data_IF_356886690645
#
_entry.id   IF_356886690645
#
_cell.length_a   1.000
_cell.length_b   1.000
_cell.length_c   1.000
_cell.angle_alpha   90.00
_cell.angle_beta   90.00
_cell.angle_gamma   90.00
#
_symmetry.space_group_name_H-M   'P 1'
#
loop_
_entity.id
_entity.type
_entity.pdbx_description
1 polymer ?
#
# COMPACT_ATOMS: atom_id res chain seq x y z
N UNK A 1 -5.75 2.71 -15.35
CA UNK A 1 -6.08 3.62 -15.60
C UNK A 1 -7.07 4.42 -14.49
N UNK A 2 -7.73 3.60 -13.54
CA UNK A 2 -8.40 4.02 -12.21
C UNK A 2 -7.33 4.12 -11.62
N UNK A 3 -6.05 3.55 -11.01
CA UNK A 3 -5.12 3.74 -10.06
C UNK A 3 -4.08 4.83 -10.12
N UNK A 4 -4.18 5.24 -11.54
CA UNK A 4 -3.47 6.61 -12.08
C UNK A 4 -4.06 7.61 -12.07
N UNK A 5 -5.24 7.57 -11.99
CA UNK A 5 -6.05 8.90 -11.79
C UNK A 5 -5.72 9.42 -10.39
N UNK A 6 -5.69 8.59 -9.57
CA UNK A 6 -5.76 8.97 -7.98
C UNK A 6 -4.73 9.54 -7.66
N UNK A 7 -3.49 9.85 -8.72
CA UNK A 7 -1.90 10.32 -8.46
C UNK A 7 -1.42 9.92 -7.20
N UNK A 8 -2.21 8.64 -6.32
CA UNK A 8 -1.23 7.67 -5.15
C UNK A 8 0.05 7.19 -5.73
N UNK A 9 1.06 7.25 -5.54
CA UNK A 9 2.32 6.54 -5.78
C UNK A 9 2.05 5.24 -5.08
N UNK A 10 1.76 4.71 -3.96
CA UNK A 10 1.82 3.71 -3.75
C UNK A 10 0.16 2.90 -3.49
N UNK A 11 0.71 1.79 -3.87
CA UNK A 11 -0.54 0.96 -3.99
C UNK A 11 -1.48 0.56 -2.42
N UNK A 12 -0.49 0.65 -1.09
CA UNK A 12 -1.51 0.66 -0.17
C UNK A 12 -2.33 2.08 0.29
N UNK A 13 -1.80 3.29 0.10
CA UNK A 13 -2.69 4.46 -0.51
C UNK A 13 -4.16 4.08 -1.43
N UNK A 14 -3.76 3.94 -2.44
CA UNK A 14 -4.70 3.75 -3.34
C UNK A 14 -6.11 2.20 -2.57
N UNK A 15 -5.73 1.38 -2.11
CA UNK A 15 -6.30 0.37 -1.42
C UNK A 15 -7.09 0.88 -0.20
N UNK A 16 -6.33 1.54 0.82
CA UNK A 16 -6.78 2.09 1.57
C UNK A 16 -8.05 2.84 1.33
N UNK A 17 -8.01 3.54 0.65
CA UNK A 17 -8.97 4.35 -0.26
C UNK A 17 -9.98 3.20 -0.48
N UNK A 18 -10.39 2.47 -0.76
CA UNK A 18 -11.45 1.43 -0.84
C UNK A 18 -12.64 1.84 0.53
N UNK A 19 -13.86 1.20 -0.41
CA UNK A 19 -14.91 1.77 0.90
C UNK A 19 -14.82 -0.22 1.64
N UNK A 20 -14.14 -0.59 1.15
CA UNK A 20 -13.77 -2.32 1.85
C UNK A 20 -12.63 -2.43 2.76
N UNK A 21 -11.86 -1.32 2.51
CA UNK A 21 -10.77 -1.14 3.55
C UNK A 21 -11.25 -0.15 5.15
N UNK A 22 -11.00 -0.61 6.02
CA UNK A 22 -10.76 0.02 7.11
C UNK A 22 -10.20 1.81 7.11
N UNK A 23 -11.08 2.39 7.15
CA UNK A 23 -10.87 3.97 6.97
C UNK A 23 -10.17 4.53 8.06
N UNK A 24 -9.40 3.40 8.81
CA UNK A 24 -8.53 4.36 9.67
C UNK A 24 -7.30 3.08 9.28
N UNK A 25 -7.31 2.47 8.13
CA UNK A 25 -6.24 1.56 7.71
C UNK A 25 -4.41 2.44 8.44
N UNK A 26 -3.92 1.29 8.26
CA UNK A 26 -2.50 1.04 9.03
C UNK A 26 -1.67 1.55 7.89
N UNK A 27 -1.15 2.97 8.32
CA UNK A 27 -0.12 3.59 7.64
C UNK A 27 0.79 3.50 7.67
N UNK A 28 2.21 4.36 7.52
CA UNK A 28 3.40 4.35 7.67
C UNK A 28 3.68 5.21 9.30
N UNK A 29 2.56 6.16 8.70
CA UNK A 29 3.08 7.57 9.84
C UNK A 29 2.55 6.59 11.54
N UNK A 30 0.81 6.23 11.05
CA UNK A 30 0.48 5.18 12.23
C UNK A 30 1.52 4.11 12.98
N UNK A 31 2.01 3.52 12.45
CA UNK A 31 2.84 2.17 12.73
C UNK A 31 4.13 2.44 13.30
N UNK A 32 4.43 3.64 12.67
CA UNK A 32 5.95 4.10 13.26
C UNK A 32 5.80 5.20 14.70
N UNK A 33 4.63 5.94 14.98
CA UNK A 33 4.28 6.64 16.28
C UNK A 33 3.87 5.47 17.20
N UNK A 34 3.49 4.50 16.75
CA UNK A 34 2.76 3.52 17.85
C UNK A 34 4.01 2.35 18.19
N UNK A 35 5.29 2.80 17.84
CA UNK A 35 6.43 1.92 17.86
C UNK A 35 6.41 1.09 17.08
N UNK A 36 5.65 0.82 16.07
CA UNK A 36 5.83 -0.16 14.61
C UNK A 36 7.16 0.14 13.38
N UNK A 37 7.06 -0.68 12.52
CA UNK A 37 8.73 -0.43 11.47
C UNK A 37 7.89 0.50 10.44
N UNK A 38 7.06 1.33 10.60
CA UNK A 38 6.52 2.41 9.16
C UNK A 38 5.94 1.54 8.19
N UNK A 39 5.44 0.04 8.05
CA UNK A 39 4.57 -0.56 7.22
C UNK A 39 3.61 0.09 6.43
N UNK A 40 3.47 -0.14 5.60
CA UNK A 40 2.03 0.38 4.97
C UNK A 40 1.05 -1.23 5.08
N UNK A 41 0.26 -1.02 5.96
CA UNK A 41 -0.63 -2.43 6.02
C UNK A 41 -2.04 -2.29 5.40
N UNK A 42 -2.81 -3.53 5.22
CA UNK A 42 -4.36 -3.25 4.53
C UNK A 42 -5.25 -4.32 5.65
N UNK A 43 -6.15 -4.01 6.49
CA UNK A 43 -6.62 -4.52 7.45
C UNK A 43 -8.45 -3.97 6.50
N UNK A 44 -8.88 -5.53 5.77
CA UNK A 44 -10.28 -5.85 5.28
C UNK A 44 -11.29 -5.59 6.49
N UNK A 45 -12.48 -4.61 6.11
CA UNK A 45 -13.26 -4.83 7.33
C UNK A 45 -13.24 -4.59 8.49
N UNK A 46 -12.06 -4.09 9.33
CA UNK A 46 -11.57 -3.59 10.29
C UNK A 46 -11.31 -5.04 11.20
N UNK A 47 -10.82 -5.92 10.54
CA UNK A 47 -10.32 -7.53 10.98
C UNK A 47 -9.18 -7.64 11.43
N UNK A 48 -8.38 -6.76 11.42
CA UNK A 48 -6.79 -6.54 10.78
C UNK A 48 -6.19 -6.85 10.24
N UNK A 49 -4.76 -6.65 9.56
CA UNK A 49 -4.29 -7.12 8.22
C UNK A 49 -3.26 -8.03 7.99
N UNK A 50 -3.39 -9.02 9.52
CA UNK A 50 -3.09 -10.26 9.93
C UNK A 50 -4.13 -11.61 9.26
N UNK A 51 -5.46 -10.79 8.83
CA UNK A 51 -6.54 -11.82 8.88
C UNK A 51 -6.60 -11.19 7.28
N UNK A 52 -6.29 -10.22 6.18
CA UNK A 52 -5.80 -9.78 5.00
C UNK A 52 -5.12 -10.39 4.28
N UNK A 53 -5.24 -11.65 3.40
CA UNK A 53 -4.49 -12.51 2.09
C UNK A 53 -4.32 -11.54 1.52
N UNK A 54 -3.09 -11.60 1.07
CA UNK A 54 -1.77 -10.82 0.13
C UNK A 54 -1.92 -11.60 -0.80
N UNK A 55 -2.13 -11.41 -2.02
CA UNK A 55 -1.64 -12.29 -3.18
C UNK A 55 -0.88 -11.40 -4.23
N UNK A 56 0.04 -11.98 -4.69
CA UNK A 56 0.22 -11.89 -5.91
C UNK A 56 0.47 -12.82 -7.20
N UNK A 57 -0.53 -12.41 -8.47
CA UNK A 57 -0.73 -13.64 -9.25
C UNK A 57 -0.98 -15.02 -8.86
N UNK A 58 -2.02 -15.02 -7.85
CA UNK A 58 -2.19 -16.13 -7.12
C UNK A 58 -1.64 -16.69 -6.01
N UNK A 59 -0.59 -16.26 -5.79
CA UNK A 59 0.78 -16.44 -5.37
C UNK A 59 0.74 -15.68 -3.72
N UNK A 60 0.95 -16.88 -2.59
CA UNK A 60 0.99 -16.13 -1.42
C UNK A 60 2.35 -15.25 -1.32
N UNK A 61 1.94 -13.64 -0.78
CA UNK A 61 3.11 -12.81 -0.63
C UNK A 61 3.78 -12.76 0.66
N UNK A 62 5.08 -12.86 0.59
CA UNK A 62 5.90 -12.67 1.87
C UNK A 62 5.47 -11.58 3.23
N UNK A 63 5.17 -12.51 4.33
CA UNK A 63 4.98 -11.69 5.19
C UNK A 63 5.81 -11.22 6.07
N UNK A 64 5.56 -10.55 7.29
CA UNK A 64 6.45 -10.34 8.57
C UNK A 64 6.09 -11.19 9.24
N UNK A 65 6.66 -11.26 10.50
CA UNK A 65 6.51 -12.35 11.83
C UNK A 65 4.92 -12.15 12.61
N UNK A 66 4.33 -11.24 12.23
CA UNK A 66 2.67 -11.00 12.57
C UNK A 66 1.91 -11.56 11.50
N UNK A 67 2.19 -12.28 10.32
CA UNK A 67 1.28 -12.36 9.14
C UNK A 67 1.28 -10.96 8.36
N UNK A 68 1.73 -10.08 8.42
CA UNK A 68 1.21 -8.78 7.87
C UNK A 68 2.24 -8.71 6.26
N UNK A 69 1.34 -8.09 5.56
CA UNK A 69 2.27 -7.64 4.37
C UNK A 69 2.07 -5.77 4.08
N UNK A 70 3.46 -5.65 4.04
CA UNK A 70 3.97 -4.55 3.81
C UNK A 70 3.67 -4.27 2.19
N UNK A 71 2.74 -3.03 1.89
CA UNK A 71 2.58 -2.87 0.47
C UNK A 71 3.34 -1.78 -0.22
N UNK A 72 4.06 -1.27 0.45
CA UNK A 72 5.68 -0.65 0.27
C UNK A 72 6.34 -1.09 -0.81
N UNK A 73 6.39 -2.60 -0.56
CA UNK A 73 7.29 -3.26 -1.00
C UNK A 73 6.57 -3.84 -2.76
N UNK A 74 5.95 -3.56 -3.33
CA UNK A 74 4.84 -3.75 -4.32
C UNK A 74 4.84 -2.22 -4.97
N UNK A 75 5.75 -2.23 -6.03
CA UNK A 75 5.29 -1.00 -7.15
C UNK A 75 4.68 -0.75 -7.80
N UNK A 76 3.38 -0.09 -7.63
CA UNK A 76 2.52 0.57 -8.48
C UNK A 76 2.42 0.39 -10.12
N UNK A 77 4.06 0.54 -10.59
CA UNK A 77 4.20 0.24 -11.66
C UNK A 77 3.81 -1.12 -12.51
N UNK A 78 3.99 -1.93 -11.79
CA UNK A 78 4.29 -3.09 -11.95
C UNK A 78 2.51 -4.05 -12.01
N UNK A 79 1.99 -2.88 -11.43
CA UNK A 79 0.37 -3.25 -11.41
C UNK A 79 -0.58 -3.44 -12.88
N UNK A 80 -1.07 -4.64 -13.09
CA UNK A 80 -2.26 -4.10 -13.80
C UNK A 80 -2.89 -4.02 -13.32
N UNK A 81 -4.04 -4.58 -12.68
CA UNK A 81 -4.91 -4.70 -11.93
C UNK A 81 -5.25 -5.55 -10.24
N UNK A 82 -5.77 -4.84 -9.60
CA UNK A 82 -5.66 -5.91 -8.62
C UNK A 82 -7.42 -6.20 -8.09
N UNK A 83 -8.06 -7.32 -7.60
CA UNK A 83 -8.73 -8.32 -7.39
C UNK A 83 -9.32 -8.36 -5.81
N UNK A 84 -10.59 -8.01 -5.20
CA UNK A 84 -10.79 -7.89 -4.18
C UNK A 84 -11.67 -9.09 -3.78
N UNK A 85 -11.20 -10.49 -2.90
CA UNK A 85 -12.43 -11.02 -2.58
C UNK A 85 -13.23 -10.89 -0.97
N UNK A 86 -14.07 -10.31 -0.79
CA UNK A 86 -14.64 -9.39 0.39
C UNK A 86 -15.16 -10.61 1.44
N UNK A 87 -15.76 -11.72 1.13
CA UNK A 87 -16.24 -13.09 1.76
C UNK A 87 -15.89 -14.11 1.17
N UNK A 88 -15.68 -15.44 2.05
CA UNK A 88 -16.34 -16.95 1.51
C UNK A 88 -14.50 -17.67 1.73
N UNK A 89 -13.41 -16.29 1.34
CA UNK A 89 -12.16 -16.97 1.21
C UNK A 89 -11.21 -17.81 2.25
N UNK A 90 -12.08 -17.75 3.23
CA UNK A 90 -10.99 -18.70 4.76
C UNK A 90 -11.25 -20.63 4.19
N UNK A 91 -12.30 -20.50 3.59
CA UNK A 91 -12.86 -21.69 2.95
C UNK A 91 -11.94 -22.56 1.96
N UNK A 92 -10.77 -21.57 1.30
CA UNK A 92 -10.07 -21.90 0.14
C UNK A 92 -8.77 -21.32 0.57
N UNK A 93 -8.62 -20.37 1.38
CA UNK A 93 -7.16 -19.92 1.55
C UNK A 93 -6.87 -19.93 3.60
N UNK A 94 -8.19 -20.55 4.33
CA UNK A 94 -7.60 -20.74 5.34
C UNK A 94 -7.65 -19.56 6.29
N UNK A 95 -7.21 -19.67 7.37
CA UNK A 95 -7.36 -18.35 8.89
C UNK A 95 -6.71 -17.16 7.82
N UNK A 96 -6.13 -17.21 7.39
CA UNK A 96 -5.32 -15.59 7.10
C UNK A 96 -5.90 -14.88 6.01
N UNK A 97 -7.25 -15.61 5.30
CA UNK A 97 -8.14 -15.46 4.35
C UNK A 97 -9.48 -14.73 5.51
N UNK A 98 -9.55 -14.59 6.48
CA UNK A 98 -10.71 -13.97 7.31
C UNK A 98 -11.65 -12.75 6.86
N UNK A 99 -10.76 -11.92 6.88
CA UNK A 99 -10.96 -10.68 6.33
C UNK A 99 -10.89 -10.34 4.64
N UNK A 100 -10.55 -11.29 4.60
CA UNK A 100 -10.88 -11.71 2.86
C UNK A 100 -9.57 -11.42 1.87
N UNK A 101 -9.00 -11.76 0.18
CA UNK A 101 -8.15 -11.48 -0.23
C UNK A 101 -7.91 -10.47 -1.00
N UNK A 102 -6.72 -9.96 -0.77
CA UNK A 102 -5.97 -8.86 -2.25
C UNK A 102 -5.26 -10.09 -3.09
N UNK A 103 -5.67 -9.78 -4.26
CA UNK A 103 -4.93 -11.00 -5.21
C UNK A 103 -4.21 -9.53 -6.40
N UNK A 104 -3.11 -9.38 -6.26
CA UNK A 104 -2.58 -8.20 -7.10
C UNK A 104 -1.96 -8.84 -8.14
N UNK A 105 -2.66 -8.66 -9.77
CA UNK A 105 -2.16 -9.28 -11.23
C UNK A 105 -1.17 -8.02 -11.22
N UNK A 106 -0.62 -8.44 -12.02
CA UNK A 106 1.26 -7.78 -12.93
C UNK A 106 1.05 -8.00 -14.27
N UNK A 107 1.52 -7.21 -14.75
CA UNK A 107 1.50 -6.75 -16.21
C UNK A 107 2.15 -7.98 -16.63
N UNK A 108 1.83 -8.95 -17.44
CA UNK A 108 2.22 -9.68 -18.35
C UNK A 108 2.85 -9.62 -19.71
N UNK A 109 1.43 -8.97 -20.43
CA UNK A 109 2.24 -8.75 -21.73
C UNK A 109 2.11 -7.40 -22.04
N UNK A 110 3.05 -6.63 -21.72
CA UNK A 110 3.42 -5.49 -21.88
C UNK A 110 4.38 -5.50 -22.99
N UNK A 111 4.49 -4.71 -23.68
CA UNK A 111 5.40 -4.83 -25.34
C UNK A 111 6.14 -3.11 -24.90
N UNK A 112 6.94 -2.79 -24.82
CA UNK A 112 7.42 -1.41 -25.58
C UNK A 112 8.23 -1.17 -23.91
N UNK A 113 8.30 0.32 -24.31
CA UNK A 113 8.70 1.17 -22.71
C UNK A 113 8.09 2.13 -22.25
N UNK A 114 8.20 2.23 -21.16
CA UNK A 114 6.99 2.89 -20.17
C UNK A 114 8.18 3.95 -19.04
N UNK A 115 8.28 5.20 -19.15
CA UNK A 115 8.75 6.07 -18.06
C UNK A 115 7.80 6.17 -17.71
N UNK A 116 7.63 6.81 -16.15
CA UNK A 116 6.66 7.44 -14.73
C UNK A 116 7.91 8.60 -14.29
N UNK A 117 7.25 9.36 -14.30
CA UNK A 117 7.96 10.45 -12.96
C UNK A 117 6.97 11.07 -12.37
N UNK A 118 6.77 11.10 -10.86
CA UNK A 118 5.67 11.54 -10.26
C UNK A 118 6.70 12.30 -9.11
N UNK A 119 6.33 13.50 -8.88
CA UNK A 119 6.45 14.39 -7.38
C UNK A 119 5.15 15.19 -6.86
N UNK A 120 5.14 14.91 -5.78
CA UNK A 120 4.16 15.26 -5.14
C UNK A 120 4.40 15.86 -3.66
N UNK A 121 3.93 16.69 -3.34
CA UNK A 121 3.94 17.76 -1.84
C UNK A 121 3.26 17.78 -1.26
N UNK A 122 2.82 18.04 0.08
CA UNK A 122 1.74 17.90 0.47
C UNK A 122 1.87 19.91 1.00
N UNK A 123 0.08 20.24 0.76
CA UNK A 123 0.12 21.48 1.06
C UNK A 123 0.77 22.25 1.91
N UNK A 124 1.12 21.68 2.65
CA UNK A 124 1.84 22.96 3.94
C UNK A 124 3.59 22.60 3.90
N UNK A 125 4.04 22.39 2.29
CA UNK A 125 5.99 22.49 2.04
C UNK A 125 5.79 21.37 3.68
N UNK A 126 5.77 20.70 3.61
CA UNK A 126 6.43 19.34 4.24
C UNK A 126 5.95 17.80 3.63
N UNK A 127 6.74 16.75 3.68
CA UNK A 127 6.42 15.53 3.42
C UNK A 127 6.12 15.11 1.94
N UNK A 128 7.53 16.14 1.24
CA UNK A 128 7.36 15.60 -0.74
C UNK A 128 7.82 14.18 -0.67
N UNK A 129 7.15 14.05 -1.89
CA UNK A 129 7.18 12.71 -2.61
C UNK A 129 7.41 12.11 -3.65
N UNK A 130 8.74 12.14 -4.13
CA UNK A 130 9.15 11.58 -5.96
C UNK A 130 9.10 10.17 -6.09
N UNK A 131 8.60 9.96 -6.84
CA UNK A 131 9.14 8.80 -7.71
C UNK A 131 9.40 8.77 -9.04
N UNK A 132 10.48 7.75 -9.50
CA UNK A 132 10.29 7.27 -10.89
C UNK A 132 10.46 5.98 -11.10
N UNK A 133 9.67 5.50 -12.36
CA UNK A 133 9.68 4.10 -12.78
C UNK A 133 9.93 4.29 -14.17
N UNK A 134 10.77 2.93 -14.47
CA UNK A 134 11.11 1.99 -15.96
C UNK A 134 10.29 0.78 -16.16
N UNK A 135 9.72 0.67 -16.72
CA UNK A 135 9.39 -0.44 -17.59
C UNK A 135 9.65 -0.87 -19.00
N UNK A 136 10.41 -1.93 -19.29
CA UNK A 136 9.90 -2.07 -20.19
C UNK A 136 10.18 -3.90 -20.63
N UNK A 137 9.33 -4.04 -22.03
CA UNK A 137 8.46 -5.30 -21.92
C UNK A 137 8.76 -5.61 -23.24
N UNK A 138 8.63 -7.19 -23.86
CA UNK A 138 8.86 -7.86 -24.74
C UNK A 138 8.22 -9.24 -24.44
N UNK A 139 7.08 -9.46 -25.72
CA UNK A 139 6.31 -10.19 -25.82
C UNK A 139 6.94 -11.04 -26.98
N UNK A 140 6.96 -12.53 -26.70
CA UNK A 140 6.72 -13.07 -28.07
C UNK A 140 5.67 -14.61 -27.86
N UNK A 141 5.88 -15.30 -29.32
CA UNK A 141 4.93 -16.16 -29.70
C UNK A 141 4.88 -17.36 -28.41
N UNK A 142 6.36 -17.70 -27.49
CA UNK A 142 6.48 -18.42 -26.36
C UNK A 142 6.67 -17.73 -25.01
N UNK A 143 7.09 -16.81 -24.77
CA UNK A 143 7.40 -15.95 -23.72
C UNK A 143 7.09 -14.48 -23.84
N UNK A 144 6.81 -14.18 -22.23
CA UNK A 144 6.58 -12.65 -22.30
C UNK A 144 7.63 -12.56 -20.98
N UNK A 145 8.45 -11.51 -21.09
CA UNK A 145 8.93 -10.72 -20.17
C UNK A 145 8.83 -9.13 -20.12
N UNK A 146 8.99 -8.82 -18.56
CA UNK A 146 8.47 -7.32 -18.07
C UNK A 146 10.11 -7.38 -17.06
N UNK A 147 10.16 -6.72 -17.58
CA UNK A 147 11.41 -5.83 -16.57
C UNK A 147 11.13 -4.44 -15.81
N UNK A 148 10.77 -4.19 -14.59
CA UNK A 148 10.61 -2.78 -13.60
C UNK A 148 12.04 -2.79 -12.56
N UNK A 149 12.40 -1.35 -12.96
CA UNK A 149 12.86 -0.75 -12.23
C UNK A 149 12.14 0.60 -11.66
N UNK A 150 12.04 0.24 -10.39
CA UNK A 150 11.38 1.52 -9.35
C UNK A 150 12.27 2.21 -8.43
N UNK A 151 12.40 3.49 -8.02
CA UNK A 151 12.87 4.45 -7.23
C UNK A 151 11.61 5.38 -6.64
N UNK A 152 11.45 5.22 -5.18
CA UNK A 152 10.41 6.07 -4.58
C UNK A 152 11.27 6.80 -4.02
N UNK A 153 11.20 8.19 -2.91
CA UNK A 153 11.77 8.70 -2.00
C UNK A 153 10.61 9.29 -1.31
N UNK A 154 10.89 9.47 -0.04
CA UNK A 154 9.52 10.52 0.77
C UNK A 154 10.48 11.04 1.86
N UNK A 155 9.89 12.30 2.11
CA UNK A 155 10.49 12.97 2.88
C UNK A 155 10.11 12.86 3.95
N UNK A 156 10.80 12.50 5.38
CA UNK A 156 10.23 12.19 6.54
C UNK A 156 9.28 14.11 6.91
N UNK A 157 8.53 13.61 7.88
CA UNK A 157 7.29 14.46 8.50
C UNK A 157 7.68 14.75 10.19
N UNK A 158 8.33 15.60 10.09
CA UNK A 158 8.43 16.03 11.82
C UNK A 158 7.09 16.15 12.30
N UNK A 159 6.79 15.91 13.69
CA UNK A 159 6.02 15.97 14.24
C UNK A 159 5.11 17.75 14.75
N UNK A 160 6.36 18.25 14.49
CA UNK A 160 6.26 19.81 14.61
C UNK A 160 5.93 20.52 13.09
N UNK A 161 6.25 19.63 12.29
CA UNK A 161 5.96 20.60 11.17
C UNK A 161 4.36 20.31 10.84
N UNK A 162 3.50 19.72 11.30
CA UNK A 162 2.12 19.58 11.49
C UNK A 162 2.04 20.49 11.99
N UNK A 163 0.76 21.43 11.72
CA UNK A 163 0.21 22.79 12.84
C UNK A 163 -0.82 22.13 14.19
N UNK A 164 -1.17 20.94 13.23
CA UNK A 164 -2.41 20.35 14.76
C UNK A 164 -1.34 19.56 15.57
N UNK A 165 -0.41 19.15 14.96
CA UNK A 165 0.17 18.12 16.09
C UNK A 165 1.59 19.27 17.11
N UNK A 166 1.64 20.35 16.83
CA UNK A 166 2.48 21.38 17.54
C UNK A 166 1.71 22.29 18.45
N UNK A 167 0.27 21.64 18.86
CA UNK A 167 -0.14 22.07 19.51
C UNK A 167 0.28 21.65 21.00
N UNK A 168 0.68 22.31 21.99
CA UNK A 168 0.68 21.19 23.51
C UNK A 168 -0.69 20.46 24.03
N UNK A 169 -0.40 19.20 23.86
CA UNK A 169 -1.15 18.18 24.20
C UNK A 169 -1.46 18.50 25.47
N UNK A 170 -2.43 19.79 25.99
CA UNK A 170 -3.22 19.77 27.20
C UNK A 170 -3.54 18.17 27.56
N UNK A 171 -3.06 17.34 28.13
CA UNK A 171 -3.41 15.81 28.00
C UNK A 171 -4.47 16.08 29.19
N UNK A 172 -5.45 16.59 29.49
CA UNK A 172 -6.34 16.14 29.74
C UNK A 172 -7.21 15.07 30.16
N UNK A 173 -6.23 14.31 31.05
CA UNK A 173 -6.41 12.62 31.34
C UNK A 173 -6.79 13.50 32.62
N UNK A 174 -8.00 14.26 32.88
CA UNK A 174 -9.23 14.31 33.94
C UNK A 174 -9.99 13.26 34.00
N UNK A 175 -9.20 11.88 34.32
CA UNK A 175 -10.31 11.18 35.64
C UNK A 175 -9.80 10.81 36.64
N UNK A 176 -10.30 12.22 37.12
CA UNK A 176 -10.93 12.14 38.56
C UNK A 176 -11.84 11.42 38.91
N UNK A 177 -11.76 10.42 39.41
CA UNK A 177 -12.85 9.87 40.29
C UNK A 177 -12.66 9.87 41.81
#
# INVERSE_FOLDING_TARGET
AQIERTGLNNIGDVLQNLTSSDGTGIRPVTTATNGGDGSNEISLRNLGAGRTLVLIDGRRWVTDAFGTVDMQTIPASIIQRVEILKDGASSIYGSDAVAGVINIITKKDFEGFEMRASMGEYEANYGGQDSVSLTFGSTGERSSNVFNISMANQEEIMAGDIPRANQPYYGLSLIHI
#
